data_IF_101233203148
#
_entry.id   IF_101233203148
#
_cell.length_a   1.000
_cell.length_b   1.000
_cell.length_c   1.000
_cell.angle_alpha   90.00
_cell.angle_beta   90.00
_cell.angle_gamma   90.00
#
_symmetry.space_group_name_H-M   'P 1'
#
loop_
_entity.id
_entity.type
_entity.pdbx_description
1 polymer ?
#
# COMPACT_ATOMS: atom_id res chain seq x y z
N UNK A 1 13.58 8.83 10.67
CA UNK A 1 12.94 8.12 10.62
C UNK A 1 12.60 6.75 10.45
N UNK A 2 12.56 5.39 11.28
CA UNK A 2 12.40 4.11 10.67
C UNK A 2 11.84 3.74 9.62
N UNK A 3 12.49 3.29 8.75
CA UNK A 3 11.22 3.36 7.48
C UNK A 3 11.17 2.26 7.95
N UNK A 4 9.27 2.62 7.26
CA UNK A 4 8.15 1.48 7.19
C UNK A 4 8.44 1.09 5.45
N UNK A 5 7.37 0.09 5.07
CA UNK A 5 7.60 -0.39 3.83
C UNK A 5 6.60 0.38 3.07
N UNK A 6 6.58 0.02 2.02
CA UNK A 6 5.09 1.18 1.06
C UNK A 6 3.66 1.25 1.84
N UNK A 7 3.75 -0.12 1.86
CA UNK A 7 2.35 -0.61 2.26
C UNK A 7 1.86 -0.40 3.73
N UNK A 8 2.81 -0.05 4.60
CA UNK A 8 2.54 0.50 6.00
C UNK A 8 2.38 1.84 5.75
N UNK A 9 3.37 2.99 4.71
CA UNK A 9 2.94 4.07 4.48
C UNK A 9 1.85 4.48 4.10
N UNK A 10 1.00 4.12 3.23
CA UNK A 10 -0.01 4.26 2.28
C UNK A 10 -1.02 3.75 3.31
N UNK A 11 -1.08 2.88 4.02
CA UNK A 11 -2.14 2.34 5.77
C UNK A 11 -2.04 3.76 6.17
N UNK A 12 -0.54 4.13 6.82
CA UNK A 12 -0.57 5.42 7.42
C UNK A 12 -1.38 6.84 7.02
N UNK A 13 -0.99 6.42 5.50
CA UNK A 13 -1.88 7.78 4.97
C UNK A 13 -3.33 7.63 5.00
N UNK A 14 -3.90 6.61 4.89
CA UNK A 14 -5.57 6.68 4.97
C UNK A 14 -5.73 6.72 6.17
N UNK A 15 -5.08 6.09 7.24
CA UNK A 15 -5.07 6.53 8.64
C UNK A 15 -5.66 8.09 8.98
N UNK A 16 -4.15 8.79 8.21
CA UNK A 16 -4.13 10.31 8.31
C UNK A 16 -5.55 11.36 7.89
N UNK A 17 -5.83 10.53 6.35
CA UNK A 17 -7.08 10.87 6.38
C UNK A 17 -8.38 11.19 7.68
N UNK A 18 -8.17 10.26 7.85
CA UNK A 18 -9.41 10.25 9.05
C UNK A 18 -9.19 11.29 10.00
N UNK A 19 -7.98 11.41 10.40
CA UNK A 19 -7.68 12.83 11.27
C UNK A 19 -7.68 13.73 10.80
N UNK A 20 -7.35 14.19 9.32
CA UNK A 20 -7.59 15.48 8.68
C UNK A 20 -9.05 15.78 8.21
N UNK A 21 -9.96 14.95 8.49
CA UNK A 21 -11.29 14.95 8.08
C UNK A 21 -12.41 15.42 9.54
N UNK A 22 -11.61 14.42 10.59
CA UNK A 22 -12.42 14.64 12.27
C UNK A 22 -11.69 15.96 12.29
N UNK A 23 -10.40 16.37 12.51
CA UNK A 23 -10.02 17.60 13.01
C UNK A 23 -10.28 18.75 11.92
N UNK A 24 -10.77 18.98 10.33
CA UNK A 24 -11.27 19.46 9.32
C UNK A 24 -10.10 20.28 9.02
N UNK A 25 -8.85 19.57 8.99
CA UNK A 25 -7.54 20.06 8.37
C UNK A 25 -7.25 19.60 6.63
N UNK A 26 -6.31 19.90 6.41
CA UNK A 26 -5.98 19.51 4.98
C UNK A 26 -5.15 18.63 5.20
N UNK A 27 -4.65 17.29 4.50
CA UNK A 27 -4.02 16.10 4.23
C UNK A 27 -2.72 16.92 2.98
N UNK A 28 -1.33 16.78 3.85
CA UNK A 28 -0.66 17.23 2.71
C UNK A 28 0.22 16.05 2.73
N UNK A 29 0.49 15.00 1.76
CA UNK A 29 1.84 13.90 2.20
C UNK A 29 2.89 14.33 1.76
N UNK A 30 4.29 13.87 2.70
CA UNK A 30 5.44 14.21 1.98
C UNK A 30 5.97 13.28 2.47
N UNK A 31 6.64 12.54 1.52
CA UNK A 31 7.76 11.50 1.75
C UNK A 31 9.00 11.45 0.65
N UNK A 32 10.09 11.66 1.26
CA UNK A 32 11.37 11.69 0.55
C UNK A 32 12.06 10.44 0.21
N UNK A 33 12.09 9.33 0.99
CA UNK A 33 12.37 8.43 0.97
C UNK A 33 12.00 7.05 1.03
N UNK A 34 12.13 6.02 -0.41
CA UNK A 34 13.47 6.27 -1.02
C UNK A 34 13.24 7.26 -2.05
N UNK A 35 12.22 7.72 -2.77
CA UNK A 35 11.63 8.80 -3.37
C UNK A 35 10.29 8.84 -3.28
N UNK A 36 10.24 10.36 -3.47
CA UNK A 36 8.63 11.25 -3.57
C UNK A 36 7.84 10.09 -3.73
N UNK A 37 6.37 10.46 -3.52
CA UNK A 37 5.07 9.22 -3.48
C UNK A 37 4.60 9.33 -5.01
N UNK A 38 4.69 10.70 -5.33
CA UNK A 38 4.50 11.12 -6.73
C UNK A 38 5.15 10.52 -7.84
N UNK A 39 6.21 9.71 -8.09
CA UNK A 39 6.82 8.86 -8.84
C UNK A 39 6.36 7.15 -8.97
N UNK A 40 5.35 7.11 -7.77
CA UNK A 40 5.10 5.93 -7.75
C UNK A 40 3.69 6.18 -7.79
N UNK A 41 2.92 7.07 -7.42
CA UNK A 41 1.38 6.92 -7.14
C UNK A 41 0.94 8.41 -7.88
N UNK A 42 0.03 8.80 -8.29
CA UNK A 42 -0.82 10.02 -9.15
C UNK A 42 -2.15 9.89 -8.07
N UNK A 43 -2.33 11.40 -7.52
CA UNK A 43 -3.32 11.41 -7.44
C UNK A 43 -4.93 11.41 -8.36
N UNK A 44 -6.17 11.14 -7.48
CA UNK A 44 -6.94 11.08 -8.34
C UNK A 44 -8.04 12.19 -7.88
N UNK A 45 -9.16 12.16 -7.36
CA UNK A 45 -10.07 12.84 -6.61
C UNK A 45 -9.51 13.90 -5.88
N UNK A 46 -9.03 13.75 -5.19
CA UNK A 46 -7.77 14.01 -3.64
C UNK A 46 -6.43 14.47 -3.77
N UNK A 47 -5.98 15.59 -3.94
CA UNK A 47 -4.74 15.99 -4.65
C UNK A 47 -4.42 16.45 -3.17
N UNK A 48 -3.11 15.43 -2.16
CA UNK A 48 -2.42 15.19 -1.30
C UNK A 48 -1.16 15.80 -1.72
N UNK A 49 -1.09 15.98 -2.89
CA UNK A 49 0.89 16.87 -3.08
C UNK A 49 1.28 17.63 -2.17
N UNK A 50 2.31 18.16 -1.64
CA UNK A 50 3.22 19.12 -1.45
C UNK A 50 3.41 20.06 -2.55
N UNK A 51 2.83 21.03 -2.99
CA UNK A 51 3.16 21.68 -4.10
C UNK A 51 4.14 22.80 -3.66
N UNK A 52 5.38 23.47 -4.81
CA UNK A 52 5.55 25.04 -4.08
C UNK A 52 4.67 26.04 -4.30
N UNK A 53 3.40 26.34 -5.11
CA UNK A 53 2.80 26.95 -4.81
C UNK A 53 1.89 26.69 -3.72
N UNK A 54 1.83 26.27 -3.13
CA UNK A 54 1.52 26.03 -1.44
C UNK A 54 1.74 27.20 -0.60
N UNK A 55 3.44 27.77 -1.08
CA UNK A 55 4.29 28.19 -0.43
C UNK A 55 4.75 28.13 0.97
N UNK A 56 4.75 26.49 1.11
CA UNK A 56 4.85 25.93 2.65
C UNK A 56 6.47 25.19 1.74
N UNK A 57 7.03 25.70 2.59
CA UNK A 57 8.55 25.43 2.83
C UNK A 57 8.88 24.11 3.89
N UNK A 58 8.95 22.83 3.14
CA UNK A 58 9.06 21.87 4.23
C UNK A 58 10.05 21.56 5.23
N UNK A 59 11.23 22.28 5.40
CA UNK A 59 12.16 22.61 6.10
C UNK A 59 12.28 23.60 7.25
N UNK A 60 11.56 24.64 7.12
CA UNK A 60 11.14 26.07 7.74
C UNK A 60 9.98 25.38 8.62
N UNK A 61 8.48 25.01 7.38
CA UNK A 61 7.17 24.54 8.19
C UNK A 61 7.27 23.67 8.43
N UNK A 62 7.94 22.41 8.06
CA UNK A 62 7.15 20.91 8.55
C UNK A 62 8.17 20.38 9.47
N UNK A 63 9.58 20.97 9.07
CA UNK A 63 10.72 20.15 10.44
C UNK A 63 10.58 21.30 11.54
N UNK A 64 11.04 23.08 11.30
CA UNK A 64 11.14 23.37 12.48
C UNK A 64 10.09 23.85 13.24
N UNK A 65 8.70 24.24 12.21
CA UNK A 65 7.62 25.02 12.93
C UNK A 65 6.53 24.26 13.77
N UNK A 66 6.58 22.67 12.86
CA UNK A 66 5.64 21.68 13.05
C UNK A 66 5.47 21.10 14.23
N UNK A 67 4.23 20.95 14.88
CA UNK A 67 3.95 19.79 16.03
C UNK A 67 3.84 18.20 15.69
N UNK A 68 4.98 17.67 15.91
CA UNK A 68 5.34 16.10 15.50
C UNK A 68 4.78 14.91 16.04
N UNK A 69 3.74 14.57 15.31
CA UNK A 69 3.46 13.25 16.13
C UNK A 69 3.87 12.25 15.71
N UNK A 70 3.87 10.92 16.16
CA UNK A 70 4.22 9.63 15.92
C UNK A 70 3.58 8.56 16.28
N UNK A 71 2.48 7.61 15.98
CA UNK A 71 1.24 6.93 15.98
C UNK A 71 1.85 5.73 15.61
N UNK A 72 2.34 4.56 15.83
CA UNK A 72 3.16 3.32 16.04
C UNK A 72 1.63 1.97 16.02
N UNK A 73 1.69 1.36 15.18
CA UNK A 73 1.19 -0.21 15.57
C UNK A 73 1.74 -0.86 16.44
N UNK A 74 2.80 -0.97 16.45
CA UNK A 74 3.71 -1.86 17.61
C UNK A 74 3.32 -1.88 18.96
N UNK A 75 2.57 -3.10 19.36
CA UNK A 75 2.66 -3.80 20.72
C UNK A 75 2.67 -2.55 21.76
N UNK A 76 2.80 -1.40 22.50
CA UNK A 76 2.80 -0.32 22.93
C UNK A 76 1.28 0.64 23.07
N UNK A 77 0.54 -0.40 22.93
CA UNK A 77 -1.05 0.58 22.78
C UNK A 77 -1.25 1.70 23.44
N UNK A 78 -0.01 1.36 24.67
CA UNK A 78 -0.36 2.91 25.85
C UNK A 78 0.57 4.08 25.40
N UNK A 79 1.12 4.34 24.39
CA UNK A 79 1.74 4.91 23.50
C UNK A 79 1.16 6.13 22.53
N UNK A 80 -0.08 5.86 22.17
CA UNK A 80 -1.08 6.48 21.46
C UNK A 80 -1.24 8.02 21.76
N UNK A 81 -0.37 9.22 21.14
CA UNK A 81 0.21 10.65 21.72
C UNK A 81 -1.11 10.55 22.49
N UNK A 82 -1.55 11.97 23.87
CA UNK A 82 -2.35 12.03 24.37
C UNK A 82 -3.27 13.19 23.25
N UNK A 83 -2.82 13.83 22.61
CA UNK A 83 -4.00 14.54 21.88
C UNK A 83 -4.67 13.59 21.01
N UNK A 84 -4.37 12.74 20.75
CA UNK A 84 -5.51 11.55 20.07
C UNK A 84 -6.10 11.32 21.01
N UNK A 85 -5.88 10.52 22.06
CA UNK A 85 -6.47 9.94 23.35
C UNK A 85 -7.66 10.60 24.12
N UNK A 86 -7.13 12.20 23.86
CA UNK A 86 -7.76 12.71 24.91
C UNK A 86 -8.93 14.31 23.75
N UNK A 87 -8.87 13.49 22.95
CA UNK A 87 -9.80 14.23 21.78
C UNK A 87 -9.01 15.82 21.19
N UNK A 88 -8.15 16.34 21.98
CA UNK A 88 -7.53 17.52 21.66
C UNK A 88 -6.62 18.01 20.86
N UNK A 89 -6.61 16.67 19.74
CA UNK A 89 -6.02 17.23 18.34
C UNK A 89 -6.41 18.45 17.70
N UNK A 90 -8.00 18.79 17.39
CA UNK A 90 -8.19 19.30 16.84
C UNK A 90 -8.11 20.88 17.46
N UNK A 91 -7.84 21.03 18.64
CA UNK A 91 -7.30 21.70 19.69
C UNK A 91 -5.96 22.79 19.35
N UNK A 92 -5.19 21.83 18.56
CA UNK A 92 -3.78 22.01 18.42
C UNK A 92 -3.71 23.32 17.49
N UNK A 93 -3.25 24.14 18.05
CA UNK A 93 -2.71 26.05 17.82
C UNK A 93 -2.26 26.15 16.95
N UNK A 94 -0.97 24.77 16.32
CA UNK A 94 0.19 24.79 15.47
C UNK A 94 -0.99 24.88 13.79
N UNK A 95 -0.65 25.78 13.11
CA UNK A 95 -1.14 25.58 11.33
C UNK A 95 0.04 24.14 10.92
N UNK A 96 0.72 23.81 10.97
CA UNK A 96 1.31 22.71 10.45
C UNK A 96 1.26 21.80 11.68
N UNK A 97 0.73 20.42 11.52
CA UNK A 97 0.72 18.88 12.20
C UNK A 97 1.70 18.21 11.68
N UNK A 98 2.45 17.55 11.69
CA UNK A 98 3.12 16.50 10.68
C UNK A 98 2.90 14.90 11.87
N UNK A 99 2.39 14.21 11.08
CA UNK A 99 2.09 12.79 11.74
C UNK A 99 2.80 11.38 10.69
N UNK A 100 3.43 10.91 11.49
CA UNK A 100 4.20 9.84 11.30
C UNK A 100 3.95 8.45 11.79
N UNK A 101 3.19 7.80 10.86
CA UNK A 101 2.20 6.45 11.97
C UNK A 101 2.66 5.54 10.14
N UNK A 102 2.18 4.46 11.05
CA UNK A 102 1.96 2.64 10.55
C UNK A 102 0.46 2.35 10.67
N UNK A 103 -0.29 3.68 11.29
CA UNK A 103 -1.51 2.72 11.89
C UNK A 103 -2.46 2.34 10.92
N UNK A 104 -3.45 0.81 11.01
CA UNK A 104 -4.02 0.81 9.75
C UNK A 104 -5.44 1.42 10.01
N UNK A 105 -5.93 1.82 9.12
CA UNK A 105 -7.19 2.69 8.66
C UNK A 105 -8.46 2.38 9.88
N UNK A 106 -8.68 1.03 10.32
CA UNK A 106 -9.61 0.22 10.29
C UNK A 106 -9.06 0.57 12.31
N UNK A 107 -7.65 1.18 12.54
CA UNK A 107 -7.68 1.08 13.88
C UNK A 107 -8.38 2.65 14.52
N UNK A 108 -9.44 1.61 15.61
CA UNK A 108 -10.41 2.81 16.56
C UNK A 108 -9.82 3.38 17.33
N UNK A 109 -8.86 3.26 17.87
CA UNK A 109 -8.21 4.66 18.82
C UNK A 109 -9.59 4.43 20.02
N UNK A 110 -9.02 5.03 21.04
CA UNK A 110 -9.85 5.09 22.25
C UNK A 110 -9.37 6.65 21.81
N UNK A 111 -9.76 7.58 21.25
CA UNK A 111 -9.83 8.99 21.16
C UNK A 111 -10.73 10.16 22.17
N UNK A 112 -11.33 9.35 23.39
CA UNK A 112 -12.16 9.25 24.48
C UNK A 112 -13.35 8.44 24.25
N UNK A 113 -14.64 8.59 25.25
CA UNK A 113 -15.64 8.02 25.14
C UNK A 113 -16.51 8.97 24.36
N UNK A 114 -16.17 10.11 24.14
CA UNK A 114 -17.91 10.66 23.29
C UNK A 114 -16.98 11.27 22.07
N UNK A 115 -15.88 11.19 21.96
CA UNK A 115 -14.79 11.96 20.75
C UNK A 115 -14.20 10.57 19.76
N UNK A 116 -14.76 9.21 19.13
CA UNK A 116 -13.73 7.95 18.35
C UNK A 116 -13.89 8.71 16.95
N UNK A 117 -12.49 8.79 16.67
CA UNK A 117 -12.30 8.79 15.15
C UNK A 117 -13.50 8.16 14.44
N UNK A 118 -14.27 8.40 13.52
CA UNK A 118 -15.75 7.65 13.36
C UNK A 118 -14.88 6.69 12.45
N UNK A 119 -15.07 5.30 12.53
CA UNK A 119 -14.77 4.53 12.07
C UNK A 119 -14.83 4.35 10.21
N UNK A 120 -13.91 4.34 9.40
CA UNK A 120 -14.22 4.23 8.55
C UNK A 120 -14.93 2.93 7.92
N UNK A 121 -16.04 2.38 7.51
CA UNK A 121 -16.76 1.44 6.98
C UNK A 121 -15.69 0.49 6.27
N UNK A 122 -15.51 -0.90 6.34
CA UNK A 122 -14.51 -1.75 5.60
C UNK A 122 -14.59 -1.45 3.99
N UNK A 123 -16.04 -1.11 3.76
CA UNK A 123 -16.60 -0.91 2.41
C UNK A 123 -15.94 0.06 1.91
N UNK A 124 -15.93 1.14 2.47
CA UNK A 124 -15.69 2.99 1.97
C UNK A 124 -13.80 2.77 2.11
N UNK A 125 -12.84 1.85 2.49
CA UNK A 125 -11.82 1.98 2.43
C UNK A 125 -11.17 1.52 1.21
N UNK A 126 -12.01 0.96 0.47
CA UNK A 126 -11.86 1.15 -1.34
C UNK A 126 -12.02 2.25 -1.59
N UNK A 127 -13.00 2.83 -1.44
CA UNK A 127 -13.44 3.97 -2.05
C UNK A 127 -12.26 4.65 -1.88
N UNK A 128 -11.89 5.50 -0.58
CA UNK A 128 -11.12 6.65 0.03
C UNK A 128 -10.08 6.26 -0.50
N UNK A 129 -9.28 5.19 -0.50
CA UNK A 129 -7.76 4.72 -1.32
C UNK A 129 -7.75 4.65 -2.67
N UNK A 130 -9.21 4.60 -3.10
CA UNK A 130 -8.92 5.20 -5.20
C UNK A 130 -9.39 6.61 -5.45
N UNK A 131 -10.13 7.12 -4.16
CA UNK A 131 -10.33 8.48 -4.45
C UNK A 131 -8.57 9.38 -4.05
N UNK A 132 -7.42 8.58 -3.77
CA UNK A 132 -6.54 9.26 -3.20
C UNK A 132 -5.37 9.06 -3.71
N UNK A 133 -5.94 7.90 -4.30
CA UNK A 133 -4.51 7.09 -5.65
C UNK A 133 -5.13 6.73 -6.57
N UNK A 134 -4.01 6.81 -7.71
CA UNK A 134 -4.35 5.82 -8.54
C UNK A 134 -2.53 5.44 -9.19
N UNK A 135 -2.20 4.31 -9.97
CA UNK A 135 -0.82 4.49 -10.57
C UNK A 135 -0.16 5.58 -11.18
N UNK A 136 0.83 5.45 -10.83
CA UNK A 136 1.85 6.39 -11.79
C UNK A 136 1.95 6.45 -13.12
N UNK A 137 1.75 6.73 -14.61
CA UNK A 137 2.19 6.64 -15.65
C UNK A 137 3.15 5.84 -16.07
N UNK A 138 4.36 5.72 -15.01
CA UNK A 138 5.66 5.12 -14.97
C UNK A 138 5.90 4.20 -14.55
N UNK A 139 4.63 3.73 -13.48
CA UNK A 139 4.44 2.44 -12.85
C UNK A 139 3.61 1.45 -13.42
N UNK A 140 2.83 2.14 -13.88
CA UNK A 140 1.95 1.79 -15.14
C UNK A 140 2.20 0.75 -16.40
N UNK A 141 3.65 1.32 -17.20
CA UNK A 141 4.47 0.91 -18.11
C UNK A 141 5.27 -0.20 -17.64
N UNK A 142 5.72 0.20 -16.23
CA UNK A 142 6.82 -0.75 -15.67
C UNK A 142 5.83 -2.23 -15.38
N UNK A 143 4.14 -2.18 -15.11
CA UNK A 143 3.34 -3.31 -14.56
C UNK A 143 3.44 -3.71 -15.71
N UNK A 144 2.69 -3.11 -17.33
CA UNK A 144 2.62 -3.40 -18.51
C UNK A 144 4.02 -4.42 -18.77
N UNK A 145 4.77 -3.99 -18.98
CA UNK A 145 6.44 -4.88 -18.91
C UNK A 145 6.40 -6.22 -18.51
N UNK A 146 5.97 -5.44 -16.90
CA UNK A 146 6.12 -6.79 -16.18
C UNK A 146 5.05 -8.29 -16.76
N UNK A 147 3.68 -7.95 -16.99
CA UNK A 147 3.12 -8.85 -17.50
C UNK A 147 3.54 -9.29 -18.50
N UNK A 148 3.83 -8.44 -19.29
CA UNK A 148 4.40 -8.67 -21.08
C UNK A 148 5.27 -10.09 -20.84
N UNK A 149 6.07 -9.94 -20.03
CA UNK A 149 7.12 -10.60 -19.65
C UNK A 149 7.25 -12.13 -19.22
N UNK A 150 5.76 -12.13 -18.81
CA UNK A 150 5.20 -13.48 -18.40
C UNK A 150 4.14 -13.73 -19.05
N UNK A 151 3.94 -13.57 -20.35
CA UNK A 151 2.78 -13.51 -21.61
C UNK A 151 1.63 -12.94 -21.20
N UNK A 152 1.06 -12.51 -20.18
CA UNK A 152 0.15 -11.48 -19.97
C UNK A 152 0.05 -10.70 -20.97
N UNK A 153 -0.96 -10.31 -22.00
CA UNK A 153 -1.59 -9.67 -22.75
C UNK A 153 -2.05 -8.45 -22.13
N UNK A 154 -1.74 -7.26 -22.54
CA UNK A 154 -2.51 -6.07 -22.50
C UNK A 154 -4.34 -6.72 -22.18
N UNK A 155 -4.99 -6.25 -21.69
CA UNK A 155 -6.45 -6.40 -21.24
C UNK A 155 -6.60 -7.87 -20.92
N UNK A 156 -6.06 -8.93 -20.75
CA UNK A 156 -5.99 -10.37 -20.76
C UNK A 156 -6.31 -10.13 -19.55
N UNK A 157 -7.63 -11.04 -18.72
CA UNK A 157 -7.73 -11.33 -17.31
C UNK A 157 -6.99 -12.39 -17.00
N UNK A 158 -6.16 -12.36 -15.51
CA UNK A 158 -5.45 -13.33 -14.79
C UNK A 158 -5.85 -13.19 -13.50
N UNK A 159 -5.55 -14.00 -12.47
CA UNK A 159 -5.39 -14.02 -10.87
C UNK A 159 -3.94 -13.83 -10.81
N UNK A 160 -4.17 -13.47 -10.12
CA UNK A 160 -2.91 -12.44 -9.11
C UNK A 160 -2.69 -13.50 -7.47
N UNK A 161 -1.79 -14.35 -6.88
CA UNK A 161 -1.33 -14.48 -5.51
C UNK A 161 -0.04 -13.72 -5.33
N UNK A 162 -0.30 -13.13 -4.23
CA UNK A 162 0.71 -12.38 -3.22
C UNK A 162 1.03 -13.22 -1.86
N UNK A 163 2.38 -14.06 -2.29
CA UNK A 163 2.80 -14.50 -0.84
C UNK A 163 3.79 -14.13 -0.47
N UNK A 164 3.59 -13.19 0.60
CA UNK A 164 4.55 -13.10 1.85
C UNK A 164 4.68 -13.95 3.11
N UNK A 165 6.35 -14.66 2.33
CA UNK A 165 6.54 -15.50 3.06
C UNK A 165 8.09 -15.11 4.03
N UNK A 166 8.44 -14.14 3.97
CA UNK A 166 9.41 -13.58 4.52
C UNK A 166 10.73 -14.63 3.82
N UNK A 167 11.91 -14.36 4.43
CA UNK A 167 12.75 -15.16 4.25
C UNK A 167 14.26 -13.65 4.06
N UNK A 168 13.62 -12.77 3.75
CA UNK A 168 14.88 -12.17 3.48
C UNK A 168 15.78 -11.37 4.32
N UNK A 169 17.10 -10.89 4.16
CA UNK A 169 18.10 -10.26 5.25
C UNK A 169 17.25 -9.24 5.93
N UNK A 170 17.12 -9.71 7.22
CA UNK A 170 16.75 -8.54 8.33
C UNK A 170 15.32 -8.76 9.02
N UNK A 171 14.63 -9.64 8.39
CA UNK A 171 13.50 -10.13 8.98
C UNK A 171 13.73 -11.58 9.56
N UNK A 172 14.13 -11.70 10.75
CA UNK A 172 14.50 -12.59 11.48
C UNK A 172 13.62 -13.10 12.58
N UNK A 173 12.72 -12.06 13.02
CA UNK A 173 11.95 -12.42 13.90
C UNK A 173 10.00 -13.07 13.10
N UNK A 174 10.04 -12.63 12.06
CA UNK A 174 8.58 -13.25 11.34
C UNK A 174 8.94 -14.60 10.48
N UNK A 175 10.41 -14.90 10.27
CA UNK A 175 10.89 -15.87 9.55
C UNK A 175 9.98 -17.49 10.18
N UNK A 176 10.08 -17.33 11.15
CA UNK A 176 10.47 -18.96 11.86
C UNK A 176 8.76 -19.21 12.30
N UNK A 177 7.79 -18.64 11.76
CA UNK A 177 6.40 -18.96 11.34
C UNK A 177 6.25 -19.76 10.20
N UNK A 178 7.46 -19.51 9.17
CA UNK A 178 7.02 -20.03 7.38
C UNK A 178 8.27 -21.26 7.13
N UNK A 179 9.22 -21.00 8.50
CA UNK A 179 10.12 -22.78 8.18
C UNK A 179 9.80 -23.77 7.99
N UNK A 180 10.02 -24.04 6.63
CA UNK A 180 10.65 -25.25 5.84
C UNK A 180 9.42 -26.44 5.54
N UNK A 181 8.30 -26.42 6.18
CA UNK A 181 7.64 -27.36 5.65
C UNK A 181 6.23 -27.41 5.40
N UNK A 182 6.10 -25.84 5.30
CA UNK A 182 4.70 -25.29 5.11
C UNK A 182 4.88 -24.65 3.10
N UNK A 183 5.41 -23.85 3.28
CA UNK A 183 5.62 -23.69 1.52
C UNK A 183 4.89 -23.98 0.36
N UNK A 184 5.36 -25.17 -0.05
CA UNK A 184 4.70 -26.59 -0.86
C UNK A 184 3.17 -26.37 -0.36
N UNK A 185 2.90 -26.38 0.29
CA UNK A 185 1.57 -26.67 0.74
C UNK A 185 0.61 -25.73 0.80
N UNK A 186 1.37 -24.16 0.64
CA UNK A 186 0.85 -23.04 1.02
C UNK A 186 0.77 -22.65 -0.50
N UNK A 187 1.86 -22.64 -1.85
CA UNK A 187 1.28 -22.67 -3.10
C UNK A 187 0.56 -23.51 -3.69
N UNK A 188 0.42 -24.84 -3.49
CA UNK A 188 -0.76 -25.93 -3.44
C UNK A 188 -2.23 -25.53 -3.39
N UNK A 189 -2.46 -24.67 -2.16
CA UNK A 189 -3.06 -24.28 -1.73
C UNK A 189 -4.29 -22.77 -2.33
N UNK A 190 -3.05 -22.09 -2.15
CA UNK A 190 -3.01 -20.94 -3.14
C UNK A 190 -3.60 -21.39 -4.87
N UNK A 191 -2.79 -22.65 -5.51
CA UNK A 191 -3.99 -23.01 -6.32
C UNK A 191 -4.85 -23.23 -6.61
N UNK A 192 -5.04 -23.91 -5.61
CA UNK A 192 -6.54 -25.09 -5.44
C UNK A 192 -7.61 -23.28 -5.28
N UNK A 193 -7.47 -21.95 -4.41
CA UNK A 193 -7.85 -21.19 -4.55
C UNK A 193 -8.10 -20.21 -6.16
N UNK A 194 -6.99 -20.16 -6.35
CA UNK A 194 -7.17 -19.65 -7.95
C UNK A 194 -7.90 -20.44 -8.87
N UNK A 195 -7.70 -21.50 -8.84
CA UNK A 195 -8.89 -22.69 -9.73
C UNK A 195 -10.39 -22.31 -9.38
N UNK A 196 -10.35 -21.90 -7.90
CA UNK A 196 -12.04 -21.53 -7.29
C UNK A 196 -11.99 -20.18 -7.97
N UNK A 197 -10.99 -19.49 -7.81
CA UNK A 197 -11.99 -17.85 -8.08
C UNK A 197 -11.67 -17.97 -9.74
N UNK A 198 -11.05 -18.68 -10.47
CA UNK A 198 -11.15 -18.60 -12.40
C UNK A 198 -12.67 -19.33 -12.44
N UNK A 199 -12.99 -20.15 -11.60
CA UNK A 199 -14.60 -20.88 -11.91
C UNK A 199 -15.58 -19.81 -11.97
N UNK A 200 -15.50 -18.81 -11.10
CA UNK A 200 -16.11 -17.47 -11.34
C UNK A 200 -16.07 -15.85 -11.81
N UNK A 201 -15.18 -16.20 -12.75
CA UNK A 201 -14.85 -15.55 -13.78
C UNK A 201 -15.92 -15.78 -15.10
N UNK A 202 -16.28 -14.82 -15.79
CA UNK A 202 -17.12 -14.87 -16.68
C UNK A 202 -16.38 -15.35 -17.74
N UNK A 203 -16.56 -16.27 -18.72
CA UNK A 203 -15.53 -16.97 -19.60
C UNK A 203 -15.53 -15.47 -21.12
N UNK A 204 -16.37 -14.66 -20.82
CA UNK A 204 -16.45 -13.71 -21.93
C UNK A 204 -16.68 -11.98 -20.97
N UNK A 205 -16.27 -11.20 -21.31
CA UNK A 205 -16.87 -9.93 -20.62
C UNK A 205 -17.71 -8.77 -21.39
N UNK A 206 -19.28 -9.96 -21.44
CA UNK A 206 -20.11 -9.02 -22.07
C UNK A 206 -21.37 -8.78 -20.94
N UNK A 207 -21.30 -9.56 -20.00
CA UNK A 207 -22.30 -9.78 -18.90
C UNK A 207 -22.34 -8.92 -17.71
N UNK A 208 -22.08 -7.59 -18.25
CA UNK A 208 -21.80 -6.44 -16.75
C UNK A 208 -23.06 -6.35 -15.85
N UNK A 209 -24.08 -7.25 -16.02
CA UNK A 209 -25.74 -6.82 -15.29
C UNK A 209 -25.92 -8.33 -14.52
N UNK A 210 -24.66 -9.11 -13.35
CA UNK A 210 -25.27 -10.35 -12.58
C UNK A 210 -24.16 -10.03 -11.61
N UNK A 211 -25.58 -9.50 -10.74
CA UNK A 211 -25.11 -10.39 -9.53
C UNK A 211 -23.93 -9.82 -8.50
N UNK A 212 -24.63 -8.93 -8.07
CA UNK A 212 -24.43 -8.45 -5.97
C UNK A 212 -24.07 -9.78 -5.28
N UNK A 213 -23.47 -10.50 -5.19
CA UNK A 213 -22.73 -11.32 -4.51
C UNK A 213 -21.53 -10.79 -3.28
N UNK A 214 -22.40 -9.33 -2.68
CA UNK A 214 -21.99 -9.53 -1.44
C UNK A 214 -22.87 -9.94 -0.26
N UNK A 215 -22.04 -11.36 0.84
CA UNK A 215 -22.49 -11.97 1.50
C UNK A 215 -23.69 -11.36 2.36
N UNK A 216 -24.39 -12.26 2.52
CA UNK A 216 -25.93 -11.63 3.22
C UNK A 216 -25.70 -11.93 4.98
N UNK A 217 -24.99 -10.91 5.35
CA UNK A 217 -25.02 -11.06 6.69
C UNK A 217 -26.65 -10.91 7.69
N UNK A 218 -26.93 -11.37 8.13
CA UNK A 218 -28.45 -12.10 8.94
C UNK A 218 -28.45 -10.55 9.64
N UNK A 219 -29.59 -9.82 9.13
CA UNK A 219 -29.89 -8.79 10.48
C UNK A 219 -31.31 -8.82 10.52
N UNK A 220 -32.07 -8.63 11.51
CA UNK A 220 -33.57 -8.78 11.95
C UNK A 220 -34.44 -7.64 11.71
N UNK A 221 -35.72 -7.81 11.11
CA UNK A 221 -36.65 -6.76 11.30
C UNK A 221 -36.30 -5.92 12.07
N UNK A 222 -36.70 -4.35 11.43
CA UNK A 222 -37.06 -3.51 11.69
C UNK A 222 -37.49 -2.33 10.57
N UNK A 223 -38.90 -1.86 10.20
CA UNK A 223 -39.55 -0.95 9.56
C UNK A 223 -39.39 0.37 10.04
N UNK A 224 -39.19 1.52 9.26
CA UNK A 224 -39.83 2.72 9.13
C UNK A 224 -39.19 3.71 8.05
N UNK A 225 -39.93 3.82 6.92
CA UNK A 225 -40.27 4.83 6.34
C UNK A 225 -39.47 6.21 5.64
N UNK A 226 -39.19 6.80 4.38
CA UNK A 226 -39.42 8.15 4.80
C UNK A 226 -38.39 8.93 3.63
N UNK A 227 -39.18 9.47 2.44
CA UNK A 227 -38.45 10.92 2.30
C UNK A 227 -37.41 10.90 1.22
N UNK A 228 -38.06 11.02 -0.06
CA UNK A 228 -37.12 11.47 -1.27
C UNK A 228 -36.34 12.77 -1.12
N UNK A 229 -35.12 12.37 -2.09
CA UNK A 229 -34.19 13.52 -2.49
C UNK A 229 -33.08 13.46 -3.33
N UNK A 230 -33.59 13.56 -4.58
CA UNK A 230 -32.55 13.66 -6.18
C UNK A 230 -31.60 14.20 -5.87
N UNK A 231 -30.33 13.24 -5.84
CA UNK A 231 -29.09 14.25 -6.71
C UNK A 231 -28.23 13.29 -7.65
N UNK A 232 -28.15 14.03 -8.57
CA UNK A 232 -27.36 13.35 -10.08
C UNK A 232 -26.01 12.85 -9.60
N UNK A 233 -25.46 11.90 -9.69
CA UNK A 233 -24.10 11.03 -9.33
C UNK A 233 -23.80 10.32 -10.76
N UNK A 234 -22.81 11.48 -11.14
CA UNK A 234 -22.62 10.46 -12.45
C UNK A 234 -21.59 9.48 -11.99
N UNK A 235 -21.74 7.97 -12.80
CA UNK A 235 -21.01 6.76 -12.05
C UNK A 235 -19.80 7.12 -13.27
N UNK A 236 -18.99 7.06 -12.74
CA UNK A 236 -17.79 6.55 -12.62
C UNK A 236 -17.71 5.17 -12.77
N UNK A 237 -17.93 4.11 -13.73
CA UNK A 237 -18.12 3.31 -14.17
C UNK A 237 -18.02 2.89 -15.55
N UNK A 238 -17.35 3.90 -16.45
CA UNK A 238 -17.19 3.50 -18.06
C UNK A 238 -15.31 3.49 -17.99
N UNK A 239 -15.05 2.30 -18.76
CA UNK A 239 -13.33 2.26 -18.64
C UNK A 239 -13.21 1.12 -19.17
N UNK A 240 -13.56 0.16 -18.61
CA UNK A 240 -12.98 -1.24 -18.89
C UNK A 240 -13.85 -2.17 -20.45
N UNK A 241 -14.76 -1.64 -20.87
CA UNK A 241 -15.84 -2.66 -22.09
C UNK A 241 -15.21 -2.11 -23.23
N UNK A 242 -13.85 -1.81 -24.08
CA UNK A 242 -13.58 -1.72 -24.56
C UNK A 242 -11.95 -2.00 -25.39
N UNK A 243 -11.54 -3.29 -24.97
CA UNK A 243 -9.99 -4.20 -25.66
C UNK A 243 -10.87 -5.55 -25.59
N UNK A 244 -11.30 -5.97 -27.04
CA UNK A 244 -11.71 -7.44 -27.31
C UNK A 244 -10.43 -7.27 -28.77
N UNK A 245 -9.62 -8.62 -28.91
CA UNK A 245 -9.00 -8.93 -29.62
C UNK A 245 -9.62 -9.73 -30.58
N UNK A 246 -9.72 -9.03 -31.70
CA UNK A 246 -10.88 -10.56 -32.44
C UNK A 246 -10.40 -12.30 -32.81
N UNK A 247 -11.60 -12.95 -32.32
CA UNK A 247 -11.79 -14.33 -32.24
C UNK A 247 -10.40 -14.67 -33.68
N UNK A 248 -9.40 -14.95 -33.43
CA UNK A 248 -8.87 -15.77 -34.61
C UNK A 248 -9.04 -17.51 -33.82
N UNK A 249 -10.28 -18.12 -34.86
CA UNK A 249 -10.56 -19.28 -34.98
C UNK A 249 -9.91 -20.87 -34.02
N UNK A 250 -11.00 -21.10 -33.13
CA UNK A 250 -11.15 -22.19 -32.72
C UNK A 250 -10.05 -22.91 -31.39
N UNK A 251 -10.02 -22.23 -30.93
CA UNK A 251 -8.76 -22.68 -29.65
C UNK A 251 -9.45 -22.60 -28.50
N UNK A 252 -8.95 -23.76 -27.58
CA UNK A 252 -9.85 -24.10 -26.51
C UNK A 252 -9.97 -22.38 -25.61
N UNK A 253 -11.07 -22.27 -25.08
CA UNK A 253 -10.69 -21.73 -23.95
C UNK A 253 -8.99 -21.32 -22.83
N UNK A 254 -8.98 -20.51 -22.87
CA UNK A 254 -7.31 -20.56 -22.52
C UNK A 254 -7.46 -20.03 -21.43
N UNK A 255 -7.47 -20.74 -20.24
CA UNK A 255 -7.12 -20.57 -18.78
C UNK A 255 -6.98 -19.25 -18.52
N UNK A 256 -7.31 -17.97 -17.71
CA UNK A 256 -6.44 -17.16 -17.27
C UNK A 256 -5.29 -17.72 -16.05
N UNK A 257 -4.35 -16.64 -16.66
CA UNK A 257 -3.04 -17.26 -16.08
C UNK A 257 -2.92 -17.00 -14.53
N UNK A 258 -1.57 -17.49 -14.12
CA UNK A 258 -1.81 -17.33 -12.42
C UNK A 258 -0.31 -16.55 -12.04
N UNK A 259 -0.02 -15.50 -11.61
CA UNK A 259 0.52 -14.63 -11.50
C UNK A 259 1.09 -14.85 -10.57
N UNK A 260 2.14 -15.20 -9.80
CA UNK A 260 3.06 -15.12 -8.22
C UNK A 260 3.70 -13.95 -8.15
N UNK A 261 3.47 -13.23 -6.90
CA UNK A 261 4.16 -12.03 -6.41
C UNK A 261 4.66 -12.63 -4.80
N UNK A 262 5.84 -12.94 -5.00
CA UNK A 262 6.31 -13.47 -3.26
C UNK A 262 7.51 -12.70 -2.98
N UNK A 263 8.01 -12.46 -1.91
CA UNK A 263 9.38 -12.08 -1.37
C UNK A 263 10.25 -13.20 -0.77
N UNK A 264 9.81 -14.48 -1.21
CA UNK A 264 10.56 -15.66 -1.10
C UNK A 264 11.24 -16.23 -2.46
N UNK A 265 12.38 -15.27 -2.47
CA UNK A 265 13.53 -15.70 -3.68
C UNK A 265 13.36 -17.34 -4.55
N UNK A 266 13.28 -18.11 -3.80
CA UNK A 266 13.35 -19.77 -4.01
C UNK A 266 12.18 -19.90 -4.88
N UNK A 267 11.19 -19.58 -4.40
CA UNK A 267 9.16 -19.78 -4.66
C UNK A 267 9.20 -18.86 -6.52
N UNK A 268 9.93 -17.67 -6.32
CA UNK A 268 10.10 -16.78 -7.58
C UNK A 268 11.05 -17.90 -8.60
N UNK A 269 12.37 -18.08 -8.35
CA UNK A 269 13.06 -18.74 -9.24
C UNK A 269 12.21 -20.39 -9.72
N UNK A 270 11.41 -20.80 -8.53
CA UNK A 270 10.84 -22.12 -9.30
C UNK A 270 9.21 -21.93 -10.08
N UNK A 271 8.62 -20.76 -9.94
CA UNK A 271 7.84 -20.31 -10.94
C UNK A 271 8.30 -19.74 -12.27
N UNK A 272 9.14 -19.42 -12.14
CA UNK A 272 10.47 -18.75 -13.68
C UNK A 272 10.05 -19.84 -14.37
N UNK A 273 10.94 -21.23 -13.41
CA UNK A 273 11.51 -21.80 -14.37
C UNK A 273 10.36 -23.51 -14.29
N UNK A 274 8.76 -22.67 -14.19
CA UNK A 274 7.70 -23.34 -14.22
C UNK A 274 7.63 -24.85 -13.58
N UNK A 275 8.37 -24.70 -12.36
CA UNK A 275 8.17 -26.05 -11.85
C UNK A 275 7.02 -25.82 -10.42
N UNK A 276 6.59 -24.84 -10.79
CA UNK A 276 5.17 -24.45 -9.41
C UNK A 276 3.96 -24.92 -10.58
N UNK A 277 4.28 -25.71 -11.96
CA UNK A 277 2.93 -25.56 -12.30
C UNK A 277 2.82 -24.57 -13.27
N UNK A 278 1.02 -24.37 -13.27
CA UNK A 278 0.96 -23.02 -14.05
C UNK A 278 0.91 -21.50 -13.33
N UNK A 279 1.91 -21.17 -12.41
CA UNK A 279 2.41 -20.37 -12.02
C UNK A 279 3.90 -19.84 -12.83
N UNK A 280 3.56 -18.08 -13.03
CA UNK A 280 4.07 -17.50 -13.71
C UNK A 280 4.65 -16.65 -12.80
N UNK A 281 6.04 -15.71 -13.12
CA UNK A 281 6.00 -15.03 -11.98
C UNK A 281 7.29 -14.46 -12.85
N UNK A 282 7.12 -12.68 -12.20
CA UNK A 282 7.95 -11.65 -13.39
C UNK A 282 9.37 -11.75 -12.48
N UNK A 283 10.35 -11.64 -13.36
CA UNK A 283 11.85 -11.68 -12.79
C UNK A 283 12.23 -10.10 -12.51
N UNK A 284 11.21 -9.85 -11.17
CA UNK A 284 11.65 -8.55 -10.82
C UNK A 284 12.21 -8.64 -8.92
N UNK A 285 13.33 -8.64 -8.69
CA UNK A 285 14.26 -8.41 -7.85
C UNK A 285 13.32 -7.43 -7.31
N UNK A 286 12.52 -7.60 -5.45
CA UNK A 286 11.99 -7.16 -4.71
C UNK A 286 12.79 -5.90 -4.19
N UNK A 287 13.10 -4.78 -4.10
CA UNK A 287 13.97 -3.92 -3.56
C UNK A 287 13.43 -3.80 -2.48
N UNK A 288 13.37 -4.51 -1.23
CA UNK A 288 13.41 -4.36 0.41
C UNK A 288 14.30 -3.32 0.51
N UNK A 289 14.10 -2.11 0.95
CA UNK A 289 15.22 -1.07 1.42
C UNK A 289 15.80 -1.67 2.16
N UNK A 290 17.19 -2.19 2.36
CA UNK A 290 17.98 -2.03 2.49
C UNK A 290 18.87 -1.25 2.57
N UNK A 291 18.12 0.08 2.52
CA UNK A 291 18.78 1.33 3.12
C UNK A 291 19.60 0.98 4.25
N UNK A 292 20.99 0.52 3.85
CA UNK A 292 21.89 0.70 4.97
C UNK A 292 21.67 2.24 5.33
N UNK A 293 21.20 2.45 6.67
CA UNK A 293 21.33 3.43 7.18
C UNK A 293 21.56 4.80 5.84
N UNK A 294 20.76 5.68 5.02
CA UNK A 294 21.55 6.46 4.70
C UNK A 294 22.31 7.61 5.57
N UNK A 295 23.39 7.60 5.61
CA UNK A 295 24.20 8.10 6.55
C UNK A 295 23.33 9.38 6.90
N UNK A 296 22.82 9.84 8.15
CA UNK A 296 22.12 10.79 8.34
C UNK A 296 23.18 11.99 7.95
N UNK A 297 21.75 12.78 6.96
CA UNK A 297 22.81 13.94 6.15
C UNK A 297 23.20 15.08 7.26
N UNK A 298 22.93 14.91 8.49
CA UNK A 298 23.08 15.49 9.85
C UNK A 298 24.67 15.28 10.49
N UNK A 299 25.34 14.31 9.98
CA UNK A 299 26.39 13.97 10.94
C UNK A 299 26.26 12.65 11.83
N UNK A 300 26.76 11.91 12.12
CA UNK A 300 26.53 11.22 13.62
C UNK A 300 26.55 13.13 14.32
N UNK A 301 24.95 12.52 15.33
CA UNK A 301 25.19 13.13 16.06
C UNK A 301 26.41 13.54 17.00
N UNK A 302 26.85 14.62 17.64
CA UNK A 302 27.86 14.96 18.61
C UNK A 302 27.51 14.20 19.72
N UNK A 303 28.13 12.99 20.03
CA UNK A 303 27.52 12.33 21.53
C UNK A 303 27.87 13.41 22.38
N UNK A 304 26.59 13.45 23.20
CA UNK A 304 26.56 14.55 24.42
C UNK A 304 27.88 13.78 25.42
N UNK A 305 29.15 13.74 25.46
CA UNK A 305 30.02 13.23 26.04
C UNK A 305 30.89 13.92 25.51
N UNK A 306 31.33 15.61 26.08
CA UNK A 306 32.18 16.30 25.91
C UNK A 306 32.05 17.32 26.83
N UNK A 307 32.19 17.36 28.03
CA UNK A 307 31.90 18.47 28.93
C UNK A 307 33.59 19.94 28.14
N UNK A 308 32.96 20.58 27.30
CA UNK A 308 34.29 21.55 26.91
C UNK A 308 34.22 22.65 28.02
N UNK A 309 35.18 23.64 28.70
CA UNK A 309 35.38 24.45 29.86
C UNK A 309 34.71 25.41 28.59
N UNK A 310 34.02 26.39 29.50
CA UNK A 310 33.45 27.85 29.66
C UNK A 310 34.61 28.75 29.54
N UNK A 311 35.00 28.99 28.00
CA UNK A 311 35.78 30.42 27.75
C UNK A 311 36.04 31.21 26.92
N UNK A 312 35.73 32.00 26.56
CA UNK A 312 36.24 33.08 25.33
C UNK A 312 35.08 33.41 24.31
N UNK A 313 34.45 34.79 24.38
CA UNK A 313 33.74 35.04 23.24
C UNK A 313 34.88 35.20 22.08
N UNK A 314 34.38 34.60 21.07
CA UNK A 314 34.84 35.75 19.82
C UNK A 314 33.72 35.47 18.27
N UNK A 315 33.43 36.43 18.16
CA UNK A 315 32.55 37.18 17.19
C UNK A 315 33.31 36.39 16.01
N UNK A 316 32.76 35.77 14.54
CA UNK A 316 32.91 35.34 13.26
C UNK A 316 32.04 35.22 12.69
N UNK A 317 31.08 36.23 12.44
CA UNK A 317 30.29 36.13 10.31
C UNK A 317 31.56 35.66 9.56
N UNK A 318 30.45 34.91 9.24
CA UNK A 318 31.34 34.24 7.61
C UNK A 318 30.52 32.80 7.31
N UNK A 319 29.02 33.58 6.74
CA UNK A 319 28.34 32.29 5.71
C UNK A 319 28.99 32.26 4.93
N UNK A 320 29.51 30.78 5.06
CA UNK A 320 29.88 30.11 3.97
C UNK A 320 28.83 29.07 3.81
N UNK A 321 27.60 29.22 3.18
CA UNK A 321 26.85 28.33 2.77
C UNK A 321 27.44 27.27 1.87
N UNK A 322 28.00 26.61 1.75
CA UNK A 322 28.65 25.40 1.41
C UNK A 322 27.38 24.05 1.11
N UNK A 323 27.00 23.33 0.16
CA UNK A 323 26.01 22.69 -0.27
C UNK A 323 26.16 21.23 0.66
N UNK A 324 24.75 21.55 1.39
CA UNK A 324 24.45 19.97 2.68
C UNK A 324 25.50 18.99 2.01
N UNK A 325 26.36 18.74 2.61
CA UNK A 325 26.91 17.38 2.35
C UNK A 325 25.70 16.20 2.56
N UNK A 326 25.96 15.82 1.17
CA UNK A 326 25.49 14.13 0.34
C UNK A 326 24.54 14.28 -0.34
N UNK A 327 23.56 15.65 -0.78
CA UNK A 327 22.70 15.46 -1.72
C UNK A 327 23.21 14.78 -3.04
N UNK A 328 21.95 13.55 -2.93
CA UNK A 328 22.14 12.43 -3.89
C UNK A 328 21.72 13.19 -5.46
N UNK A 329 22.58 13.24 -6.41
CA UNK A 329 22.68 14.30 -7.79
C UNK A 329 21.14 13.62 -8.34
N UNK A 330 21.04 14.73 -9.65
CA UNK A 330 20.13 14.42 -10.27
C UNK A 330 19.14 12.89 -10.81
N UNK A 331 20.65 12.26 -11.08
CA UNK A 331 21.02 11.65 -11.85
C UNK A 331 20.92 10.15 -11.23
N UNK A 332 21.59 10.20 -9.77
CA UNK A 332 21.66 9.04 -8.96
C UNK A 332 20.38 9.07 -8.56
N UNK A 333 19.80 10.47 -8.12
CA UNK A 333 17.82 10.04 -7.74
C UNK A 333 16.80 9.59 -8.74
N UNK A 334 16.93 9.95 -10.17
CA UNK A 334 16.89 9.25 -11.14
C UNK A 334 16.66 7.69 -11.26
N UNK A 335 17.98 7.25 -11.24
CA UNK A 335 18.49 5.63 -10.71
C UNK A 335 17.30 5.21 -9.88
N UNK A 336 17.65 5.30 -8.79
CA UNK A 336 16.57 5.31 -7.45
C UNK A 336 15.62 5.04 -7.79
N UNK A 337 15.00 6.22 -8.19
CA UNK A 337 13.98 6.14 -8.59
C UNK A 337 12.72 4.72 -9.78
N UNK A 338 14.07 4.45 -10.97
CA UNK A 338 13.97 3.50 -11.78
C UNK A 338 13.79 2.51 -11.44
N UNK A 339 14.82 2.17 -10.45
CA UNK A 339 14.85 0.73 -9.71
C UNK A 339 13.53 0.58 -8.79
N UNK A 340 13.08 1.59 -8.18
CA UNK A 340 11.99 1.48 -7.35
C UNK A 340 10.63 1.11 -7.86
N UNK A 341 10.91 1.86 -9.19
CA UNK A 341 9.74 1.97 -10.16
C UNK A 341 9.00 0.03 -10.70
N UNK A 342 10.21 -0.18 -11.24
CA UNK A 342 10.50 -1.72 -11.47
C UNK A 342 10.03 -2.75 -10.21
N UNK A 343 11.17 -2.38 -9.00
CA UNK A 343 10.31 -3.43 -8.01
C UNK A 343 8.99 -2.99 -7.48
N UNK A 344 8.37 -2.19 -7.76
CA UNK A 344 7.17 -1.61 -7.50
C UNK A 344 6.16 -2.05 -8.79
N UNK A 345 6.65 -2.37 -9.95
CA UNK A 345 5.68 -3.32 -10.84
C UNK A 345 4.83 -4.76 -10.38
N UNK A 346 5.17 -4.54 -9.08
CA UNK A 346 4.42 -5.90 -8.46
C UNK A 346 3.53 -5.55 -7.75
N UNK A 347 3.42 -4.32 -7.56
CA UNK A 347 2.37 -3.96 -6.72
C UNK A 347 1.08 -3.55 -7.48
N UNK A 348 1.39 -2.88 -9.08
CA UNK A 348 0.63 -2.65 -9.79
C UNK A 348 -0.28 -4.42 -10.49
N UNK A 349 0.65 -5.41 -10.39
CA UNK A 349 -0.17 -6.52 -10.99
C UNK A 349 -0.81 -6.99 -10.15
N UNK A 350 -0.91 -6.92 -8.68
CA UNK A 350 -1.69 -7.49 -7.98
C UNK A 350 -2.85 -5.99 -7.75
N UNK A 351 -2.39 -4.79 -7.97
CA UNK A 351 -3.96 -3.91 -8.08
C UNK A 351 -4.90 -4.22 -9.82
N UNK A 352 -4.23 -4.26 -10.59
CA UNK A 352 -4.51 -4.42 -11.95
C UNK A 352 -5.56 -6.13 -12.12
N UNK A 353 -5.16 -7.14 -11.10
CA UNK A 353 -5.74 -8.72 -11.11
C UNK A 353 -7.33 -8.36 -10.79
N UNK A 354 -7.82 -8.56 -11.93
CA UNK A 354 -9.74 -9.07 -11.35
C UNK A 354 -9.93 -9.83 -10.27
N UNK A 355 -8.75 -11.00 -9.96
CA UNK A 355 -9.06 -11.54 -8.59
C UNK A 355 -7.20 -11.84 -7.70
N UNK A 356 -7.96 -11.79 -6.77
CA UNK A 356 -6.53 -11.70 -5.58
C UNK A 356 -6.49 -12.75 -4.54
N UNK A 357 -5.42 -13.67 -4.91
CA UNK A 357 -4.80 -13.94 -3.44
C UNK A 357 -4.19 -13.34 -2.78
N UNK A 358 -4.67 -12.98 -1.48
CA UNK A 358 -3.48 -12.34 -0.72
C UNK A 358 -3.23 -13.18 0.90
N UNK A 359 -1.63 -13.40 1.11
CA UNK A 359 -1.44 -13.23 2.73
C UNK A 359 -1.64 -11.90 3.06
N UNK A 360 -1.56 -12.10 5.10
CA UNK A 360 -1.82 -10.86 5.25
C UNK A 360 -0.14 -10.09 5.71
N UNK A 361 -0.66 -8.95 4.52
CA UNK A 361 0.85 -7.82 4.01
C UNK A 361 -0.35 -7.21 3.72
N UNK A 362 0.22 -5.74 4.17
CA UNK A 362 -0.21 -4.06 4.04
C UNK A 362 0.13 -3.86 2.44
N UNK A 363 1.14 -4.86 2.04
CA UNK A 363 1.48 -4.63 0.56
C UNK A 363 0.32 -4.99 -0.50
N UNK A 364 -0.27 -5.98 -0.16
CA UNK A 364 -1.10 -6.79 -0.73
C UNK A 364 -2.77 -6.14 -0.48
N UNK A 365 -2.98 -6.04 0.73
CA UNK A 365 -4.39 -5.53 1.17
C UNK A 365 -4.50 -4.12 0.71
N UNK A 366 -3.28 -3.37 0.80
CA UNK A 366 -3.74 -2.11 0.02
C UNK A 366 -3.56 -2.19 -1.92
N UNK A 367 -2.97 -3.09 -2.42
CA UNK A 367 -3.66 -3.39 -3.96
C UNK A 367 -4.85 -3.69 -3.67
N UNK A 368 -5.56 -4.35 -3.09
CA UNK A 368 -6.65 -4.74 -3.37
C UNK A 368 -7.83 -3.45 -2.87
N UNK A 369 -7.51 -3.18 -1.75
CA UNK A 369 -8.26 -1.43 -1.59
C UNK A 369 -8.19 -0.79 -3.00
N UNK A 370 -6.73 -0.78 -3.70
CA UNK A 370 -7.21 0.39 -4.72
C UNK A 370 -7.37 -0.27 -6.02
N UNK A 371 -7.22 -1.75 -6.30
CA UNK A 371 -7.89 -2.22 -7.72
C UNK A 371 -9.11 -2.40 -7.58
N UNK A 372 -9.87 -2.77 -6.19
CA UNK A 372 -11.59 -3.13 -6.52
C UNK A 372 -11.47 -4.09 -7.18
N UNK A 373 -10.92 -5.31 -6.61
CA UNK A 373 -10.99 -6.63 -7.17
C UNK A 373 -12.56 -7.39 -6.96
N UNK A 374 -12.74 -7.73 -8.13
CA UNK A 374 -14.25 -8.94 -8.07
C UNK A 374 -14.08 -9.70 -7.19
N UNK A 375 -12.88 -10.40 -7.36
CA UNK A 375 -13.05 -11.65 -5.81
C UNK A 375 -11.29 -11.85 -4.96
N UNK A 376 -11.59 -11.62 -3.58
CA UNK A 376 -10.35 -11.75 -3.09
C UNK A 376 -10.24 -13.13 -2.42
N UNK A 377 -9.43 -13.51 -1.83
CA UNK A 377 -9.13 -14.08 -0.60
C UNK A 377 -7.84 -14.47 0.22
N UNK A 378 -8.13 -14.33 1.52
CA UNK A 378 -7.03 -14.29 2.36
C UNK A 378 -6.42 -15.38 2.20
N UNK A 379 -5.37 -15.67 2.48
CA UNK A 379 -4.55 -17.22 2.59
C UNK A 379 -3.36 -17.01 4.22
N UNK A 380 -5.09 -17.74 5.13
CA UNK A 380 -4.90 -17.15 6.55
C UNK A 380 -3.96 -19.08 6.77
N UNK A 381 -2.59 -18.69 7.29
CA UNK A 381 -2.34 -20.38 8.12
C UNK A 381 -3.46 -21.01 9.30
N UNK A 382 -3.94 -22.41 8.53
CA UNK A 382 -4.73 -22.21 9.56
C UNK A 382 -3.58 -23.20 10.33
N UNK A 383 -4.11 -22.99 11.59
CA UNK A 383 -2.84 -24.01 12.74
C UNK A 383 -3.25 -25.17 12.47
N UNK A 384 -4.38 -25.72 11.88
CA UNK A 384 -4.73 -26.87 12.16
C UNK A 384 -5.25 -27.57 10.64
N UNK A 385 -5.85 -26.99 9.80
CA UNK A 385 -6.67 -27.49 8.78
C UNK A 385 -6.02 -26.42 7.15
N UNK A 386 -5.05 -26.98 6.03
CA UNK A 386 -5.56 -25.98 4.86
C UNK A 386 -6.45 -26.52 3.78
N UNK A 387 -7.51 -27.38 4.20
CA UNK A 387 -8.54 -27.86 3.84
C UNK A 387 -9.57 -26.59 3.31
N UNK A 388 -9.83 -25.36 4.63
CA UNK A 388 -10.80 -23.88 4.49
C UNK A 388 -10.02 -22.88 3.99
N UNK A 389 -8.91 -22.57 2.87
CA UNK A 389 -8.13 -21.59 2.54
C UNK A 389 -9.24 -21.13 1.40
N UNK A 390 -9.78 -21.08 1.34
CA UNK A 390 -11.04 -20.46 0.48
C UNK A 390 -12.41 -20.29 0.93
N UNK A 391 -13.25 -19.35 1.27
CA UNK A 391 -14.53 -19.51 1.61
C UNK A 391 -14.71 -20.04 0.62
N UNK A 392 -15.60 -21.19 1.36
CA UNK A 392 -16.98 -21.88 0.18
C UNK A 392 -17.93 -21.19 0.61
N UNK A 393 -18.81 -20.55 -0.87
CA UNK A 393 -19.47 -19.98 -1.63
C UNK A 393 -21.08 -19.99 -0.76
#
# INVERSE_FOLDING_TARGET
MEICGLGDRLRGITFAVRIAAATKRVLLVYQEAPAPLEHFLSPTHIDWRLTPDLGIDPRRDLVESARHLKFRATVDKRRVDGHLRNGTLPLLPQRFVTIATNMPPTYRGNVSDDQQLPPVPVEMQGELTRALFKLSPELEAATDAALASVGVAPGQPFVAAHLRLGGQVGETKAIQRHLHNNTHTLVKAAARCARWLRGGLPANGTDASAGSHAGRARAGTGSAEGSSGGAAGGTVAEGWAAVIPERGGGGAFRRPPLVLITDNLHLREMAIARQLGNWISPNITPVHLRLNKVQNPHGPKPSAGAAAPLGAAASNGGALAGPAPGAMSAEELQAVIRMHIASMADFGILVRAPCLLQSRSGFSHLAALLGGQSCTALLEPSETNTAQLCPQA
#
